data_IF_236093980736
#
_entry.id   IF_236093980736
#
_cell.length_a   1.000
_cell.length_b   1.000
_cell.length_c   1.000
_cell.angle_alpha   90.00
_cell.angle_beta   90.00
_cell.angle_gamma   90.00
#
_symmetry.space_group_name_H-M   'P 1'
#
loop_
_entity.id
_entity.type
_entity.pdbx_description
1 polymer ?
#
# COMPACT_ATOMS: atom_id res chain seq x y z
N UNK A 1 9.04 3.81 27.75
CA UNK A 1 7.75 2.85 27.93
C UNK A 1 7.44 3.15 29.65
N UNK A 2 5.94 2.99 30.02
CA UNK A 2 5.66 3.36 31.55
C UNK A 2 5.65 2.28 31.89
N UNK A 3 6.45 1.59 32.09
CA UNK A 3 6.77 -0.08 32.38
C UNK A 3 5.52 -0.73 32.48
N UNK A 4 4.45 -0.60 31.70
CA UNK A 4 3.35 -1.20 31.62
C UNK A 4 3.15 -1.59 29.82
N UNK A 5 3.25 -0.53 29.11
CA UNK A 5 3.51 -0.75 27.59
C UNK A 5 4.83 -0.32 27.12
N UNK A 6 4.78 -0.92 25.78
CA UNK A 6 6.22 -0.75 24.78
C UNK A 6 5.06 -0.05 23.72
N UNK A 7 5.18 1.08 23.35
CA UNK A 7 4.88 1.69 22.44
C UNK A 7 6.00 1.75 21.34
N UNK A 8 5.20 1.07 20.05
CA UNK A 8 6.40 1.57 18.83
C UNK A 8 6.63 2.70 18.43
N UNK A 9 8.03 3.55 18.25
CA UNK A 9 8.59 4.79 17.87
C UNK A 9 9.29 4.96 16.57
N UNK A 10 8.97 6.26 16.35
CA UNK A 10 9.13 6.42 14.88
C UNK A 10 8.48 5.66 14.02
N UNK A 11 7.05 5.49 14.13
CA UNK A 11 6.22 4.91 13.18
C UNK A 11 6.31 5.54 11.94
N UNK A 12 5.94 4.75 10.77
CA UNK A 12 6.25 5.02 9.58
C UNK A 12 5.33 5.49 8.82
N UNK A 13 5.04 5.78 7.31
CA UNK A 13 3.66 5.94 6.93
C UNK A 13 2.89 4.88 6.55
N UNK A 14 3.47 3.79 6.48
CA UNK A 14 2.72 2.32 6.45
C UNK A 14 1.44 2.13 7.45
N UNK A 15 2.03 2.43 8.91
CA UNK A 15 1.53 2.56 9.49
C UNK A 15 -0.30 2.89 9.59
N UNK A 16 -0.08 4.22 9.00
CA UNK A 16 -0.85 5.59 8.91
C UNK A 16 -1.76 4.83 7.89
N UNK A 17 -1.40 4.31 6.38
CA UNK A 17 -2.27 3.96 5.33
C UNK A 17 -3.26 2.72 5.55
N UNK A 18 -1.95 2.17 6.45
CA UNK A 18 -2.74 0.86 6.81
C UNK A 18 -3.95 0.83 7.53
N UNK A 19 -3.99 1.93 9.06
CA UNK A 19 -5.04 2.49 9.58
C UNK A 19 -6.59 3.25 9.35
N UNK A 20 -6.18 4.07 8.28
CA UNK A 20 -7.30 4.18 7.10
C UNK A 20 -7.76 4.02 6.18
N UNK A 21 -7.07 2.69 5.81
CA UNK A 21 -7.77 1.85 4.74
C UNK A 21 -8.33 0.77 5.50
N UNK A 22 -7.57 0.00 6.57
CA UNK A 22 -8.92 -0.33 7.51
C UNK A 22 -9.84 -0.29 8.18
N UNK A 23 -9.42 0.90 9.38
CA UNK A 23 -10.52 1.57 9.92
C UNK A 23 -11.81 1.82 8.82
N UNK A 24 -11.82 2.08 7.69
CA UNK A 24 -12.64 2.64 6.70
C UNK A 24 -13.19 1.08 6.37
N UNK A 25 -13.21 0.21 5.97
CA UNK A 25 -13.50 -1.12 5.61
C UNK A 25 -14.17 -1.89 6.76
N UNK A 26 -13.66 -1.59 8.44
CA UNK A 26 -14.34 -1.69 9.56
C UNK A 26 -15.68 -1.03 9.56
N UNK A 27 -15.58 0.53 9.21
CA UNK A 27 -16.75 1.45 9.81
C UNK A 27 -18.17 1.05 8.12
N UNK A 28 -17.45 0.50 7.33
CA UNK A 28 -18.36 0.20 6.13
C UNK A 28 -19.29 -0.84 6.04
N UNK A 29 -18.28 -2.04 6.77
CA UNK A 29 -18.84 -3.44 6.71
C UNK A 29 -19.00 -4.48 7.93
N UNK A 30 -19.03 -3.79 9.38
CA UNK A 30 -18.69 -4.29 10.59
C UNK A 30 -19.36 -3.20 11.86
N UNK A 31 -19.03 -2.03 11.45
CA UNK A 31 -18.82 -1.34 13.36
C UNK A 31 -20.24 -1.07 12.69
N UNK A 32 -20.77 -1.47 13.95
CA UNK A 32 -22.38 -0.46 14.57
C UNK A 32 -22.44 0.42 15.62
N UNK A 33 -23.45 0.91 15.95
CA UNK A 33 -23.48 1.58 17.29
C UNK A 33 -22.63 3.15 17.05
N UNK A 34 -22.00 2.28 18.85
CA UNK A 34 -20.85 2.83 19.62
C UNK A 34 -19.23 2.77 18.62
N UNK A 35 -19.49 1.67 18.04
CA UNK A 35 -18.22 1.38 17.67
C UNK A 35 -17.69 2.00 16.49
N UNK A 36 -18.89 2.22 15.80
CA UNK A 36 -18.51 3.00 14.18
C UNK A 36 -18.35 4.46 14.40
N UNK A 37 -19.41 4.99 15.76
CA UNK A 37 -18.49 6.43 16.26
C UNK A 37 -17.10 6.26 16.91
N UNK A 38 -16.73 5.57 17.11
CA UNK A 38 -15.67 5.40 17.93
C UNK A 38 -14.73 5.30 16.51
N UNK A 39 -14.79 4.22 15.46
CA UNK A 39 -14.08 4.52 14.29
C UNK A 39 -13.71 5.70 13.79
N UNK A 40 -14.82 6.33 13.61
CA UNK A 40 -15.20 7.68 12.97
C UNK A 40 -13.98 8.91 14.01
N UNK A 41 -14.09 8.48 14.91
CA UNK A 41 -13.61 9.39 15.61
C UNK A 41 -11.84 9.34 16.00
N UNK A 42 -11.70 8.25 15.75
CA UNK A 42 -10.42 7.80 14.99
C UNK A 42 -9.57 8.59 14.18
N UNK A 43 -10.18 8.47 12.61
CA UNK A 43 -9.80 8.75 11.62
C UNK A 43 -9.45 10.12 12.01
N UNK A 44 -11.11 10.72 12.46
CA UNK A 44 -11.23 12.70 13.01
C UNK A 44 -9.46 13.00 13.43
N UNK A 45 -9.01 12.48 14.45
CA UNK A 45 -8.15 12.22 15.30
C UNK A 45 -6.84 12.61 14.85
N UNK A 46 -6.40 11.14 14.01
CA UNK A 46 -5.62 10.85 13.32
C UNK A 46 -4.99 11.98 11.98
N UNK A 47 -6.33 12.33 10.82
CA UNK A 47 -5.92 13.14 10.01
C UNK A 47 -5.75 14.52 10.50
N UNK A 48 -6.56 15.34 11.36
CA UNK A 48 -6.59 16.43 12.51
C UNK A 48 -5.21 16.29 13.24
N UNK A 49 -4.44 15.72 13.48
CA UNK A 49 -3.09 15.80 13.87
C UNK A 49 -1.94 15.80 13.28
N UNK A 50 -1.88 15.48 12.04
CA UNK A 50 -1.45 15.34 10.56
C UNK A 50 -1.54 16.88 10.06
N UNK A 51 -2.72 17.33 10.07
CA UNK A 51 -2.63 18.56 9.31
C UNK A 51 -2.09 19.73 10.42
N UNK A 52 -2.24 19.69 11.79
CA UNK A 52 -2.01 20.57 12.97
C UNK A 52 -0.39 20.55 12.79
N UNK A 53 -0.05 19.38 12.54
CA UNK A 53 1.35 19.15 12.47
C UNK A 53 1.94 19.71 11.12
N UNK A 54 1.82 20.28 10.31
CA UNK A 54 1.93 20.74 8.86
C UNK A 54 2.43 19.74 8.18
N UNK A 55 1.26 19.09 8.20
CA UNK A 55 0.98 17.66 7.71
C UNK A 55 2.21 16.53 7.85
N UNK A 56 2.50 16.38 8.59
CA UNK A 56 3.75 15.35 9.22
C UNK A 56 3.21 14.81 10.71
N UNK A 57 3.29 13.19 10.88
CA UNK A 57 3.54 12.67 11.94
C UNK A 57 4.36 12.91 12.83
N UNK A 58 3.54 13.33 14.41
CA UNK A 58 4.31 13.56 15.23
C UNK A 58 4.71 12.26 16.18
N UNK A 59 5.62 12.20 16.59
CA UNK A 59 5.93 11.20 17.81
C UNK A 59 5.56 11.51 18.76
N UNK A 60 5.68 10.83 19.83
CA UNK A 60 5.60 10.79 21.67
C UNK A 60 6.34 11.99 22.05
N UNK A 61 7.57 11.70 21.09
CA UNK A 61 8.96 12.52 21.74
C UNK A 61 8.51 14.38 21.16
N UNK A 62 7.36 14.77 20.35
CA UNK A 62 6.99 15.84 19.80
C UNK A 62 7.83 16.02 18.52
N UNK A 63 8.27 15.09 18.11
CA UNK A 63 9.07 15.89 16.88
C UNK A 63 8.34 14.59 15.38
N UNK A 64 9.15 15.09 14.55
CA UNK A 64 8.62 15.02 12.81
C UNK A 64 9.69 13.24 13.16
N UNK A 65 7.97 11.98 13.07
CA UNK A 65 8.60 11.05 12.45
C UNK A 65 9.34 10.80 11.41
N UNK A 66 10.51 9.95 10.89
CA UNK A 66 11.40 9.63 9.76
C UNK A 66 11.02 9.92 8.29
N UNK A 67 8.91 9.00 8.21
CA UNK A 67 8.90 8.73 7.17
C UNK A 67 7.20 9.07 6.95
N UNK A 68 6.94 9.83 8.18
CA UNK A 68 5.74 10.20 7.98
C UNK A 68 5.59 11.84 7.67
N UNK A 69 6.16 11.97 6.55
CA UNK A 69 6.01 13.57 5.82
C UNK A 69 5.26 13.85 4.86
N UNK A 70 4.47 14.67 4.65
CA UNK A 70 2.90 14.54 3.88
C UNK A 70 3.58 16.38 3.19
N UNK A 71 4.30 17.02 3.59
CA UNK A 71 4.20 18.65 3.47
C UNK A 71 4.61 18.69 2.61
N UNK A 72 4.04 20.35 1.59
CA UNK A 72 4.51 20.84 0.78
C UNK A 72 6.32 21.35 0.62
N UNK A 73 6.54 21.76 1.48
CA UNK A 73 8.22 22.03 1.76
C UNK A 73 8.82 20.49 1.52
N UNK A 74 8.68 19.80 1.61
CA UNK A 74 9.52 18.13 1.72
C UNK A 74 9.28 17.54 0.41
N UNK A 75 7.82 17.53 0.08
CA UNK A 75 7.80 17.27 -1.49
C UNK A 75 7.99 17.96 -2.66
N UNK A 76 7.34 18.72 -2.36
CA UNK A 76 7.81 20.00 -3.90
C UNK A 76 8.85 20.72 -3.90
N UNK A 77 9.78 20.92 -2.73
CA UNK A 77 10.60 22.17 -2.59
C UNK A 77 11.79 21.67 -1.66
N UNK A 78 11.80 19.94 -1.85
CA UNK A 78 12.96 19.72 -1.38
C UNK A 78 13.59 18.67 -2.50
N UNK A 79 14.92 18.25 -2.99
CA UNK A 79 15.39 16.71 -3.47
C UNK A 79 15.35 15.83 -2.90
N UNK A 80 15.04 15.86 -1.90
CA UNK A 80 15.67 14.71 -0.35
C UNK A 80 14.32 14.01 -0.55
N UNK A 81 12.84 14.22 -1.12
CA UNK A 81 11.66 13.47 -1.15
C UNK A 81 11.30 13.37 -2.16
N UNK A 82 12.34 13.46 -3.27
CA UNK A 82 12.05 13.12 -4.76
C UNK A 82 11.43 11.59 -5.33
N UNK A 83 11.92 10.60 -4.66
CA UNK A 83 11.30 9.29 -4.56
C UNK A 83 9.81 9.20 -4.32
N UNK A 84 9.85 9.90 -2.68
CA UNK A 84 8.47 9.69 -2.18
C UNK A 84 7.31 10.53 -2.56
N UNK A 85 7.97 11.52 -3.00
CA UNK A 85 6.94 12.42 -3.81
C UNK A 85 5.70 12.13 -4.04
N UNK A 86 5.40 11.43 -5.26
CA UNK A 86 4.38 10.71 -5.78
C UNK A 86 3.50 9.86 -4.49
N UNK A 87 4.20 8.80 -4.12
CA UNK A 87 3.80 8.22 -2.87
C UNK A 87 2.68 8.77 -2.23
N UNK A 88 3.77 9.93 -1.31
CA UNK A 88 3.05 10.97 -0.14
C UNK A 88 2.12 11.34 -0.19
N UNK A 89 2.47 12.29 -2.02
CA UNK A 89 1.37 13.04 -2.78
C UNK A 89 0.02 11.99 -2.12
N UNK A 90 -0.06 10.80 -2.71
CA UNK A 90 -1.29 9.86 -2.85
C UNK A 90 -1.68 9.60 -1.94
N UNK A 91 -0.84 9.39 -1.07
CA UNK A 91 -1.60 8.74 0.92
C UNK A 91 -2.10 10.14 1.08
N UNK A 92 -1.88 11.18 1.41
CA UNK A 92 -2.86 12.44 2.07
C UNK A 92 -3.47 12.78 1.62
N UNK A 93 -3.78 12.95 0.18
CA UNK A 93 -4.81 13.21 -0.09
C UNK A 93 -5.88 11.85 -0.23
N UNK A 94 -5.63 10.67 0.07
CA UNK A 94 -6.58 9.56 0.53
C UNK A 94 -7.19 9.61 1.59
N UNK A 95 -5.51 9.99 2.69
CA UNK A 95 -6.53 10.14 3.86
C UNK A 95 -7.54 11.11 4.46
N UNK A 96 -7.39 12.56 3.58
CA UNK A 96 -8.11 13.81 3.18
C UNK A 96 -9.50 13.17 2.89
N UNK A 97 -9.27 12.61 1.94
CA UNK A 97 -10.92 12.38 1.13
C UNK A 97 -11.78 11.28 2.39
N UNK A 98 -10.52 10.15 2.90
CA UNK A 98 -11.41 9.43 3.77
C UNK A 98 -11.89 9.93 5.13
N UNK A 99 -11.42 10.81 5.86
CA UNK A 99 -11.59 12.04 6.29
C UNK A 99 -13.00 12.98 6.23
N UNK A 100 -12.96 13.53 4.88
CA UNK A 100 -13.75 14.77 4.74
C UNK A 100 -15.18 13.53 4.61
N UNK A 101 -15.47 12.08 3.52
CA UNK A 101 -16.69 11.09 3.53
C UNK A 101 -16.88 10.94 5.02
N UNK A 102 -16.21 10.88 6.44
CA UNK A 102 -16.86 10.24 7.30
C UNK A 102 -17.13 11.47 8.49
N UNK A 103 -16.50 12.43 8.27
CA UNK A 103 -16.68 13.65 9.53
C UNK A 103 -17.24 15.18 8.59
N UNK A 104 -17.32 15.06 6.91
CA UNK A 104 -17.81 16.35 6.68
C UNK A 104 -16.44 17.59 7.06
N UNK A 105 -16.16 17.38 7.64
CA UNK A 105 -15.22 18.94 8.34
C UNK A 105 -14.76 19.69 7.03
N UNK A 106 -14.81 20.93 7.32
CA UNK A 106 -14.69 21.92 6.34
C UNK A 106 -12.89 22.11 6.57
N UNK A 107 -12.30 21.94 7.65
CA UNK A 107 -10.82 21.67 7.64
C UNK A 107 -10.19 20.45 6.43
N UNK A 108 -10.59 19.61 6.44
CA UNK A 108 -10.13 18.24 5.53
C UNK A 108 -10.48 18.46 4.20
N UNK A 109 -11.56 19.45 3.52
CA UNK A 109 -11.80 20.54 2.61
C UNK A 109 -10.76 21.21 2.21
N UNK A 110 -10.89 22.24 2.66
CA UNK A 110 -9.62 23.31 2.73
C UNK A 110 -8.34 22.58 2.93
N UNK A 111 -7.79 22.01 3.48
CA UNK A 111 -6.41 21.03 3.08
C UNK A 111 -6.38 20.05 1.97
N UNK A 112 -7.65 19.40 1.51
CA UNK A 112 -7.30 18.72 0.37
C UNK A 112 -7.51 19.85 -0.83
N UNK A 113 -7.65 20.83 -0.45
CA UNK A 113 -8.53 21.86 -2.08
C UNK A 113 -6.76 22.65 -1.59
N UNK A 114 -5.90 22.77 -1.37
CA UNK A 114 -4.99 23.82 -0.84
C UNK A 114 -3.74 22.77 -1.14
N UNK A 115 -3.98 21.66 -1.22
CA UNK A 115 -3.16 20.24 -1.26
C UNK A 115 -2.67 19.91 -3.14
N UNK A 116 -4.40 19.75 -3.79
CA UNK A 116 -4.42 19.91 -4.85
C UNK A 116 -4.67 20.99 -5.95
N UNK A 117 -4.91 22.07 -5.38
CA UNK A 117 -4.91 23.38 -6.52
C UNK A 117 -3.71 24.19 -6.61
N UNK A 118 -3.03 24.14 -4.88
CA UNK A 118 -1.64 25.27 -5.24
C UNK A 118 -0.53 24.86 -4.88
N UNK A 119 -0.55 23.13 -4.49
CA UNK A 119 0.97 22.52 -4.31
C UNK A 119 0.87 21.28 -5.59
N UNK A 120 -0.20 21.29 -6.72
CA UNK A 120 -0.46 20.06 -7.65
C UNK A 120 -0.37 18.36 -6.89
N UNK A 121 -0.47 18.32 -5.64
CA UNK A 121 -0.69 17.45 -5.57
C UNK A 121 -1.19 15.78 -6.27
N UNK A 122 -2.14 16.07 -7.02
CA UNK A 122 -2.99 15.40 -8.14
C UNK A 122 -2.03 14.84 -9.30
N UNK A 123 -1.32 15.94 -9.61
CA UNK A 123 0.28 15.50 -10.51
C UNK A 123 1.00 14.68 -10.08
N UNK A 124 1.54 14.84 -8.64
CA UNK A 124 2.52 14.24 -8.12
C UNK A 124 1.59 12.73 -7.76
N UNK A 125 0.87 12.59 -7.47
CA UNK A 125 -0.28 11.07 -7.08
C UNK A 125 0.20 10.34 -8.72
N UNK A 126 -0.25 11.19 -9.79
CA UNK A 126 0.00 10.47 -10.72
C UNK A 126 1.63 9.45 -11.01
N UNK A 127 2.92 9.76 -10.68
CA UNK A 127 3.54 9.49 -10.55
C UNK A 127 4.06 8.41 -9.13
N UNK A 128 3.01 7.87 -8.61
CA UNK A 128 3.15 7.47 -7.45
C UNK A 128 3.90 6.26 -7.11
N UNK A 129 3.69 5.75 -7.94
CA UNK A 129 4.75 4.18 -8.20
C UNK A 129 5.96 4.58 -9.32
N UNK A 130 7.21 4.60 -8.39
CA UNK A 130 8.24 4.61 -8.95
C UNK A 130 8.84 3.40 -9.18
N UNK A 131 9.24 2.98 -10.55
CA UNK A 131 10.29 1.65 -10.80
C UNK A 131 11.08 2.26 -11.94
N UNK A 132 12.24 1.22 -11.81
CA UNK A 132 13.42 0.83 -12.12
C UNK A 132 14.31 0.43 -11.80
N UNK A 133 15.26 -0.21 -12.74
CA UNK A 133 16.73 -1.32 -12.13
C UNK A 133 17.08 -1.36 -10.64
N UNK A 134 17.00 -0.47 -10.00
CA UNK A 134 17.17 -0.69 -8.41
C UNK A 134 16.69 0.06 -7.86
N UNK A 135 15.60 1.08 -8.42
CA UNK A 135 14.66 1.72 -7.46
C UNK A 135 13.04 0.84 -6.67
N UNK A 136 12.97 -0.22 -7.82
CA UNK A 136 11.60 -0.89 -7.46
C UNK A 136 11.51 -2.06 -6.00
N UNK A 137 10.97 -0.99 -5.40
CA UNK A 137 10.32 -1.25 -3.50
C UNK A 137 8.74 -1.88 -3.81
N UNK A 138 9.01 -3.40 -3.49
CA UNK A 138 7.77 -4.01 -3.73
C UNK A 138 6.95 -3.91 -2.34
N UNK A 139 7.42 -3.20 -1.11
CA UNK A 139 6.56 -2.95 -0.11
C UNK A 139 5.84 -1.94 -0.27
N UNK A 140 6.53 -0.56 -1.05
CA UNK A 140 5.52 0.32 -1.11
C UNK A 140 4.07 0.29 -2.18
N UNK A 141 4.18 -1.11 -2.39
CA UNK A 141 2.54 -1.34 -3.15
C UNK A 141 1.63 -1.44 -2.62
N UNK A 142 1.60 -2.01 -1.56
CA UNK A 142 0.84 -1.55 -0.18
C UNK A 142 0.52 -0.15 0.14
N UNK A 143 1.43 0.47 0.06
CA UNK A 143 1.25 2.14 0.11
C UNK A 143 0.94 2.86 -0.91
N UNK A 144 1.01 2.66 -2.02
CA UNK A 144 0.20 2.88 -3.25
C UNK A 144 -1.21 2.23 -3.34
N UNK A 145 -2.00 1.04 -3.45
CA UNK A 145 -2.81 0.18 -3.65
C UNK A 145 -3.99 0.53 -2.49
N UNK A 146 -3.59 0.92 -1.15
CA UNK A 146 -4.59 1.05 -0.08
C UNK A 146 -5.49 2.72 -0.41
N UNK A 147 -4.34 3.68 -0.41
CA UNK A 147 -5.08 4.62 -0.65
C UNK A 147 -5.71 5.10 -1.85
N UNK A 148 -5.58 4.26 -2.75
CA UNK A 148 -6.50 4.04 -4.44
C UNK A 148 -7.89 4.02 -3.34
N UNK A 149 -8.40 3.16 -2.78
CA UNK A 149 -9.20 2.19 -2.05
C UNK A 149 -10.20 4.01 -1.77
N UNK A 150 -9.38 4.56 -0.69
CA UNK A 150 -9.84 5.81 -0.29
C UNK A 150 -10.27 6.68 -1.17
N UNK A 151 -9.67 7.36 -2.19
CA UNK A 151 -9.45 8.25 -3.08
C UNK A 151 -10.73 8.32 -3.86
N UNK A 152 -10.62 7.06 -4.45
CA UNK A 152 -11.85 6.06 -5.71
C UNK A 152 -13.49 5.99 -5.35
N UNK A 153 -13.09 5.41 -3.74
CA UNK A 153 -14.28 4.94 -3.01
C UNK A 153 -14.74 6.26 -2.45
N UNK A 154 -14.34 6.80 -1.86
CA UNK A 154 -14.81 7.99 -1.10
C UNK A 154 -14.98 9.37 -1.51
N UNK A 155 -14.12 9.73 -2.84
CA UNK A 155 -13.91 10.77 -3.52
C UNK A 155 -14.90 10.55 -5.21
N UNK A 156 -15.57 9.85 -5.51
CA UNK A 156 -16.74 9.58 -6.43
C UNK A 156 -16.71 10.88 -7.34
N UNK A 157 -17.31 11.88 -7.01
CA UNK A 157 -17.73 13.15 -7.32
C UNK A 157 -16.54 14.14 -7.33
N UNK A 158 -15.26 13.44 -7.31
CA UNK A 158 -13.98 14.48 -7.17
C UNK A 158 -13.53 14.66 -8.72
N UNK A 159 -13.21 16.07 -9.48
CA UNK A 159 -13.49 16.20 -10.68
C UNK A 159 -11.68 15.85 -11.05
N UNK A 160 -10.52 15.49 -10.14
CA UNK A 160 -9.44 15.12 -10.13
C UNK A 160 -9.44 13.36 -9.93
N UNK A 161 -10.62 12.85 -10.16
CA UNK A 161 -10.53 11.07 -10.29
C UNK A 161 -10.20 10.59 -11.54
N UNK A 162 -10.21 11.25 -12.65
CA UNK A 162 -9.31 10.55 -13.93
C UNK A 162 -7.81 10.66 -13.63
N UNK A 163 -7.38 11.43 -12.71
CA UNK A 163 -5.65 11.74 -12.70
C UNK A 163 -5.90 10.10 -11.32
N UNK A 164 -6.11 10.27 -10.58
CA UNK A 164 -6.03 8.94 -9.91
C UNK A 164 -6.19 7.36 -10.42
N UNK A 165 -7.32 7.72 -11.88
CA UNK A 165 -7.76 6.48 -12.20
C UNK A 165 -6.60 5.77 -12.98
N UNK A 166 -6.09 7.07 -13.30
CA UNK A 166 -4.47 7.38 -14.45
C UNK A 166 -3.27 6.57 -13.54
N UNK A 167 -3.57 7.06 -12.05
CA UNK A 167 -1.92 6.77 -11.43
C UNK A 167 -2.59 5.27 -11.09
N UNK A 168 -3.60 4.91 -10.68
CA UNK A 168 -3.59 3.29 -10.65
C UNK A 168 -3.62 2.78 -11.83
N UNK A 169 -3.83 2.87 -13.22
CA UNK A 169 -3.62 2.18 -13.97
C UNK A 169 -2.21 1.53 -14.43
N UNK A 170 -1.36 3.62 -14.56
CA UNK A 170 -0.15 3.46 -14.24
C UNK A 170 0.80 2.06 -13.03
N UNK A 171 0.39 2.50 -12.19
CA UNK A 171 1.09 1.32 -11.26
C UNK A 171 0.66 0.09 -11.24
N UNK A 172 -0.35 -0.14 -11.69
CA UNK A 172 -1.20 -1.54 -11.68
C UNK A 172 -0.04 -1.86 -13.14
N UNK A 173 0.07 -1.29 -14.36
CA UNK A 173 1.08 -1.49 -15.73
C UNK A 173 2.64 -2.09 -14.98
N UNK A 174 2.64 -1.43 -14.20
CA UNK A 174 4.56 -1.70 -13.80
C UNK A 174 4.76 -2.54 -12.71
N UNK A 175 3.45 -3.49 -11.69
CA UNK A 175 3.57 -4.36 -10.87
C UNK A 175 2.72 -5.69 -11.41
N UNK A 176 2.00 -5.90 -12.73
CA UNK A 176 0.94 -6.43 -13.12
C UNK A 176 2.26 -7.96 -13.58
N UNK A 177 3.07 -7.86 -13.64
CA UNK A 177 4.26 -9.06 -13.94
C UNK A 177 4.85 -9.67 -12.55
N UNK A 178 4.90 -9.23 -11.81
CA UNK A 178 4.88 -9.32 -10.43
C UNK A 178 4.08 -10.58 -9.66
N UNK A 179 2.75 -11.01 -10.73
CA UNK A 179 2.11 -12.06 -10.16
C UNK A 179 1.69 -11.80 -8.44
N UNK A 180 1.06 -10.35 -8.36
CA UNK A 180 1.26 -10.47 -7.14
C UNK A 180 -0.74 -10.12 -6.73
N UNK A 181 -1.56 -11.31 -6.79
CA UNK A 181 -2.99 -11.54 -6.58
C UNK A 181 -3.94 -10.21 -6.05
N UNK A 182 -3.39 -10.03 -4.63
CA UNK A 182 -4.08 -8.77 -3.78
C UNK A 182 -4.08 -7.41 -5.03
N UNK A 183 -2.64 -6.76 -5.58
CA UNK A 183 -2.88 -5.99 -6.61
C UNK A 183 -3.48 -6.26 -7.69
N UNK A 184 -3.54 -7.23 -8.51
CA UNK A 184 -4.48 -7.83 -9.23
C UNK A 184 -5.98 -7.75 -9.01
N UNK A 185 -6.26 -7.96 -7.94
CA UNK A 185 -8.06 -8.04 -7.48
C UNK A 185 -8.19 -6.59 -6.99
N UNK A 186 -7.54 -6.11 -6.51
CA UNK A 186 -7.88 -4.22 -6.08
C UNK A 186 -7.55 -3.53 -7.67
N UNK A 187 -6.66 -3.38 -8.24
CA UNK A 187 -7.00 -2.93 -9.55
C UNK A 187 -7.92 -3.42 -10.86
N UNK A 188 -8.50 -4.62 -10.34
CA UNK A 188 -9.76 -4.98 -11.13
C UNK A 188 -11.25 -4.34 -10.63
N UNK A 189 -10.99 -4.65 -9.74
CA UNK A 189 -12.62 -4.13 -8.87
C UNK A 189 -12.27 -2.47 -8.83
N UNK A 190 -10.92 -1.49 -8.56
CA UNK A 190 -11.43 -0.26 -8.64
C UNK A 190 -11.04 0.70 -10.37
N UNK A 191 -10.74 -0.18 -11.01
CA UNK A 191 -10.19 -0.05 -12.45
C UNK A 191 -11.88 -0.69 -13.55
N UNK A 192 -12.39 -1.50 -12.78
CA UNK A 192 -13.70 -1.70 -13.55
C UNK A 192 -13.36 -2.43 -14.52
N UNK A 193 -12.20 -3.44 -14.65
CA UNK A 193 -11.70 -4.14 -16.15
C UNK A 193 -11.23 -5.29 -15.22
N UNK A 194 -10.43 -6.73 -16.63
CA UNK A 194 -10.19 -7.00 -15.78
C UNK A 194 -8.33 -6.86 -15.93
N UNK A 195 -7.72 -6.62 -14.58
CA UNK A 195 -6.49 -6.81 -14.33
C UNK A 195 -5.34 -7.86 -13.82
N UNK A 196 -5.77 -9.26 -14.88
CA UNK A 196 -4.43 -10.33 -14.51
C UNK A 196 -5.41 -11.43 -13.22
N UNK A 197 -6.85 -10.86 -13.53
CA UNK A 197 -7.63 -12.03 -12.10
C UNK A 197 -7.39 -13.99 -12.65
N UNK A 198 -7.03 -14.36 -13.95
CA UNK A 198 -6.74 -15.59 -13.82
C UNK A 198 -5.16 -15.92 -13.03
N UNK A 199 -4.49 -15.08 -13.52
CA UNK A 199 -3.16 -14.99 -12.44
C UNK A 199 -3.25 -14.83 -10.97
N UNK A 200 -4.40 -13.73 -10.76
CA UNK A 200 -4.26 -13.73 -9.13
C UNK A 200 -5.32 -14.93 -8.70
N UNK A 201 -6.01 -15.96 -9.32
CA UNK A 201 -6.57 -16.74 -8.85
C UNK A 201 -5.71 -18.04 -9.01
N UNK A 202 -4.84 -18.41 -9.88
CA UNK A 202 -3.71 -19.09 -9.87
C UNK A 202 -2.96 -18.73 -8.65
N UNK A 203 -2.86 -17.75 -8.80
CA UNK A 203 -1.36 -17.75 -7.52
C UNK A 203 -1.99 -17.81 -5.84
N UNK A 204 -3.22 -17.82 -5.67
CA UNK A 204 -4.46 -18.09 -4.75
C UNK A 204 -4.00 -19.57 -4.42
N UNK A 205 -4.64 -20.58 -5.34
CA UNK A 205 -4.33 -21.70 -5.74
C UNK A 205 -3.16 -22.33 -5.59
N UNK A 206 -2.15 -21.73 -5.82
CA UNK A 206 -0.93 -22.23 -5.30
C UNK A 206 -0.33 -21.68 -4.34
N UNK A 207 -0.92 -20.74 -2.96
CA UNK A 207 -0.43 -20.22 -2.02
C UNK A 207 0.27 -21.26 -0.74
N UNK A 208 1.05 -21.37 -0.60
CA UNK A 208 1.29 -22.53 0.24
C UNK A 208 0.75 -22.37 1.68
N UNK A 209 0.23 -23.75 2.18
CA UNK A 209 -0.52 -23.62 3.52
C UNK A 209 0.38 -23.97 4.65
N UNK A 210 1.46 -23.87 4.34
CA UNK A 210 2.84 -24.06 5.40
C UNK A 210 3.56 -22.39 5.20
N UNK A 211 2.87 -21.77 6.49
CA UNK A 211 3.52 -20.71 6.38
C UNK A 211 4.98 -20.44 6.92
N UNK A 212 5.80 -21.14 7.07
CA UNK A 212 6.77 -21.10 8.25
C UNK A 212 7.42 -20.80 7.07
N UNK A 213 8.92 -19.43 7.69
CA UNK A 213 10.05 -18.99 6.53
C UNK A 213 10.89 -19.84 6.14
N UNK A 214 11.35 -20.68 5.34
CA UNK A 214 12.01 -22.08 4.87
C UNK A 214 13.14 -20.79 3.88
N UNK A 215 14.34 -21.65 4.17
CA UNK A 215 15.10 -21.32 3.26
C UNK A 215 15.15 -21.53 1.82
N UNK A 216 14.94 -21.22 0.65
CA UNK A 216 14.68 -21.62 -0.43
C UNK A 216 15.80 -20.58 -1.32
N UNK A 217 16.31 -22.01 -2.46
CA UNK A 217 17.83 -21.71 -3.22
C UNK A 217 17.49 -22.22 -4.38
N UNK A 218 16.92 -20.95 -4.91
CA UNK A 218 16.94 -21.14 -6.76
C UNK A 218 17.91 -20.84 -7.32
N UNK A 219 19.00 -20.13 -7.26
CA UNK A 219 20.07 -19.92 -7.91
C UNK A 219 21.23 -20.49 -8.68
N UNK A 220 20.56 -21.98 -8.67
CA UNK A 220 21.29 -23.03 -9.39
C UNK A 220 20.23 -24.00 -10.24
N UNK A 221 18.94 -23.13 -10.70
CA UNK A 221 18.25 -23.39 -11.08
C UNK A 221 18.49 -23.31 -13.04
N UNK A 222 18.90 -24.02 -13.65
CA UNK A 222 19.14 -23.87 -15.19
C UNK A 222 17.95 -23.38 -15.60
N UNK A 223 16.25 -23.79 -15.35
CA UNK A 223 15.58 -23.25 -16.10
C UNK A 223 14.67 -21.86 -16.02
N UNK A 224 15.52 -21.31 -14.84
CA UNK A 224 15.17 -20.03 -14.90
C UNK A 224 15.85 -18.66 -15.28
N UNK A 225 15.65 -18.11 -16.38
CA UNK A 225 16.39 -16.61 -16.80
C UNK A 225 16.28 -15.77 -15.25
N UNK A 226 18.00 -15.36 -15.10
CA UNK A 226 18.71 -14.92 -14.45
C UNK A 226 18.39 -13.17 -15.01
N UNK A 227 18.10 -12.39 -14.23
CA UNK A 227 18.14 -10.86 -14.91
C UNK A 227 19.81 -10.89 -14.64
N UNK A 228 20.35 -9.76 -15.57
CA UNK A 228 21.88 -8.99 -15.46
C UNK A 228 21.70 -8.40 -14.61
N UNK A 229 20.91 -7.61 -13.81
CA UNK A 229 20.60 -6.65 -12.67
C UNK A 229 20.08 -7.20 -12.03
N UNK A 230 20.27 -6.59 -10.76
CA UNK A 230 20.29 -6.78 -9.24
C UNK A 230 18.82 -6.16 -8.72
N UNK A 231 18.20 -6.72 -7.97
CA UNK A 231 17.22 -5.80 -6.67
C UNK A 231 17.73 -4.87 -6.31
N UNK A 232 16.83 -4.28 -5.78
CA UNK A 232 16.91 -2.58 -4.89
C UNK A 232 17.79 -3.42 -3.53
N UNK A 233 17.67 -3.97 -2.96
CA UNK A 233 18.69 -4.79 -1.99
C UNK A 233 19.81 -5.83 -1.96
N UNK A 234 20.25 -5.31 -3.39
CA UNK A 234 21.41 -5.88 -4.56
C UNK A 234 21.42 -7.22 -4.06
N UNK A 235 20.38 -7.98 -4.21
CA UNK A 235 20.67 -9.44 -4.64
C UNK A 235 20.23 -10.06 -6.35
N UNK A 236 20.06 -10.96 -6.63
CA UNK A 236 20.46 -11.72 -7.68
C UNK A 236 18.53 -12.03 -7.51
N UNK A 237 18.17 -12.14 -9.12
CA UNK A 237 17.06 -11.93 -9.13
C UNK A 237 16.77 -12.85 -10.91
N UNK A 238 15.28 -13.33 -10.96
CA UNK A 238 15.26 -14.02 -12.12
C UNK A 238 14.49 -12.88 -13.23
N UNK A 239 14.35 -12.94 -14.67
CA UNK A 239 13.47 -12.29 -15.42
C UNK A 239 11.95 -12.31 -15.13
N UNK A 240 11.43 -13.81 -14.64
CA UNK A 240 10.37 -13.73 -14.00
C UNK A 240 10.15 -14.19 -12.51
N UNK A 241 9.02 -14.39 -12.19
CA UNK A 241 8.23 -14.20 -10.79
C UNK A 241 9.01 -16.14 -10.37
N UNK A 242 9.84 -16.27 -9.39
CA UNK A 242 9.72 -18.42 -8.62
C UNK A 242 8.16 -17.91 -8.79
N UNK A 243 8.15 -19.48 -9.24
CA UNK A 243 6.82 -20.02 -9.09
C UNK A 243 6.69 -20.26 -7.34
N UNK A 244 4.82 -19.25 -7.45
CA UNK A 244 4.88 -19.50 -5.47
C UNK A 244 5.29 -20.60 -4.88
N UNK A 245 5.07 -22.04 -5.17
CA UNK A 245 5.36 -23.29 -4.27
C UNK A 245 6.93 -22.97 -4.25
N UNK A 246 7.44 -22.81 -4.91
CA UNK A 246 8.92 -23.00 -4.79
C UNK A 246 9.80 -21.45 -4.22
N UNK A 247 8.82 -20.67 -3.79
CA UNK A 247 9.37 -19.06 -3.69
C UNK A 247 9.13 -19.55 -2.00
N UNK A 248 10.10 -18.27 -0.98
CA UNK A 248 10.19 -18.69 0.43
C UNK A 248 8.74 -17.88 0.58
N UNK A 249 7.78 -18.52 1.52
CA UNK A 249 6.30 -18.10 1.97
C UNK A 249 6.77 -16.05 1.90
N UNK A 250 5.69 -15.29 1.08
CA UNK A 250 6.17 -14.11 1.27
C UNK A 250 4.47 -13.26 1.63
N UNK A 251 5.20 -12.19 2.38
CA UNK A 251 4.04 -11.34 2.36
C UNK A 251 3.89 -10.66 1.15
N UNK A 252 3.11 -10.22 0.35
CA UNK A 252 2.11 -9.61 -0.97
C UNK A 252 3.16 -8.36 -1.20
N UNK A 253 4.46 -8.17 -0.60
CA UNK A 253 5.51 -6.78 -0.37
C UNK A 253 6.76 -7.43 -1.26
N UNK A 254 7.23 -8.39 -1.06
CA UNK A 254 8.21 -8.67 -1.23
C UNK A 254 8.58 -9.14 -2.42
N UNK A 255 9.72 -9.13 -3.09
CA UNK A 255 10.70 -9.56 -4.28
C UNK A 255 10.14 -10.59 -5.23
N UNK A 256 8.97 -10.99 -5.86
CA UNK A 256 8.74 -12.24 -6.37
C UNK A 256 9.76 -13.02 -6.94
N UNK A 257 10.69 -12.16 -7.33
CA UNK A 257 11.90 -12.37 -8.43
C UNK A 257 13.01 -12.87 -7.88
N UNK A 258 12.88 -12.64 -6.76
CA UNK A 258 14.07 -13.29 -5.72
C UNK A 258 15.16 -14.70 -6.61
N UNK A 259 15.86 -14.95 -6.29
CA UNK A 259 16.41 -16.51 -6.59
C UNK A 259 16.53 -17.25 -5.21
N UNK A 260 17.52 -16.45 -4.24
CA UNK A 260 17.70 -17.23 -2.77
C UNK A 260 16.91 -16.09 -1.97
N UNK A 261 16.32 -17.03 -1.00
CA UNK A 261 14.98 -15.98 -0.27
C UNK A 261 14.54 -16.53 0.70
N UNK A 262 13.85 -16.23 1.59
CA UNK A 262 13.82 -16.86 3.13
C UNK A 262 14.37 -16.96 3.80
N UNK A 263 13.97 -17.23 5.13
CA UNK A 263 14.41 -17.35 6.57
C UNK A 263 15.37 -19.04 6.90
N UNK A 264 15.69 -19.48 8.10
CA UNK A 264 16.15 -20.31 8.44
C UNK A 264 15.48 -21.56 8.85
N UNK A 265 13.77 -20.87 8.84
CA UNK A 265 12.67 -22.25 9.47
C UNK A 265 12.03 -21.46 11.35
N UNK A 266 12.40 -20.56 11.61
CA UNK A 266 12.54 -20.03 13.25
C UNK A 266 11.28 -19.25 13.09
N UNK A 267 11.11 -18.42 12.50
CA UNK A 267 9.44 -17.89 12.10
C UNK A 267 8.29 -18.36 11.24
N UNK A 268 7.46 -17.75 11.15
CA UNK A 268 6.00 -17.87 10.62
C UNK A 268 5.57 -16.77 9.89
N UNK A 269 5.10 -16.86 8.88
CA UNK A 269 3.95 -15.76 8.53
C UNK A 269 2.88 -15.42 8.76
N UNK A 270 2.30 -14.38 8.87
CA UNK A 270 0.97 -14.23 8.90
C UNK A 270 0.05 -15.00 7.91
N UNK A 271 -1.11 -15.65 8.37
CA UNK A 271 -2.12 -16.09 7.31
C UNK A 271 -3.04 -15.08 6.45
N UNK A 272 -2.69 -13.39 7.39
CA UNK A 272 -3.76 -12.81 6.88
C UNK A 272 -3.25 -12.00 5.62
N UNK A 273 -2.79 -12.14 4.55
CA UNK A 273 -1.53 -12.06 3.36
C UNK A 273 -2.55 -12.75 2.21
N UNK A 274 -3.14 -14.21 2.50
CA UNK A 274 -3.63 -15.35 1.96
C UNK A 274 -5.26 -14.34 1.97
N UNK A 275 -5.56 -14.48 3.57
CA UNK A 275 -7.22 -14.20 3.50
C UNK A 275 -7.33 -12.60 2.75
N UNK A 276 -6.33 -11.60 2.83
CA UNK A 276 -7.54 -10.12 2.42
C UNK A 276 -7.64 -10.55 0.65
N UNK A 277 -6.29 -10.94 0.18
CA UNK A 277 -6.63 -11.19 -1.12
C UNK A 277 -7.61 -12.32 -1.43
N UNK A 278 -7.79 -13.27 -0.80
CA UNK A 278 -9.13 -14.04 -0.95
C UNK A 278 -10.38 -13.63 -0.79
N UNK A 279 -10.63 -13.25 0.24
CA UNK A 279 -11.77 -12.44 0.95
C UNK A 279 -12.13 -10.94 -0.34
N UNK A 280 -11.21 -10.24 -0.72
CA UNK A 280 -11.95 -8.96 -1.43
C UNK A 280 -12.10 -9.99 -2.95
N UNK A 281 -11.26 -10.64 -3.51
CA UNK A 281 -11.96 -11.81 -4.40
C UNK A 281 -13.37 -12.76 -4.51
N UNK A 282 -13.56 -12.86 -3.46
CA UNK A 282 -14.95 -13.14 -3.09
C UNK A 282 -15.83 -12.31 -3.15
N UNK A 283 -15.41 -11.30 -2.56
CA UNK A 283 -16.56 -10.21 -2.31
C UNK A 283 -16.52 -9.57 -3.77
N UNK A 284 -15.90 -9.37 -4.41
CA UNK A 284 -15.68 -8.75 -5.64
C UNK A 284 -16.36 -9.71 -6.33
N UNK A 285 -16.41 -11.02 -6.44
CA UNK A 285 -17.61 -12.24 -7.24
C UNK A 285 -16.54 -12.60 -8.50
N UNK A 286 -14.95 -12.62 -8.19
CA UNK A 286 -14.00 -13.02 -9.21
C UNK A 286 -13.56 -14.56 -9.21
N UNK A 287 -13.71 -14.66 -7.74
CA UNK A 287 -13.97 -16.19 -7.19
C UNK A 287 -15.19 -16.62 -6.28
N UNK A 288 -15.47 -18.07 -7.00
CA UNK A 288 -16.30 -18.57 -6.44
C UNK A 288 -16.24 -19.62 -5.41
N UNK A 289 -17.17 -20.59 -4.98
CA UNK A 289 -17.07 -21.78 -4.13
C UNK A 289 -17.13 -23.61 -4.92
#
# INVERSE_FOLDING_TARGET
ADGKWQWLDDTSSDEITGHLFSISLFIDYVAEGELKTRAIALIDRIVTNIIDHDFQLIDADGKPTRWGIWNPDSLNHSPNWSYEKGLNSLQILSFLRTAIHFTDKKAFKTAYQYLTESEGYADNAVQAKIYGPYETSHSDDILNFFPYYGLLKYGSDDPLRPKYIQSLARTWTAVQDDHMPVWNIMASAMLNRDCNLETAVRELQLYPLDLIDWTMNNSHRWDLTHDPLIDRGRKAQAVDPIPTPENQIFRWNTNPRRLDAGGNGSSEVSGTYFLVAYWMARYEGYITE
#
